data_IF_816594376599
#
_entry.id   IF_816594376599
#
_cell.length_a   1.000
_cell.length_b   1.000
_cell.length_c   1.000
_cell.angle_alpha   90.00
_cell.angle_beta   90.00
_cell.angle_gamma   90.00
#
_symmetry.space_group_name_H-M   'P 1'
#
loop_
_entity.id
_entity.type
_entity.pdbx_description
1 polymer ?
#
# COMPACT_ATOMS: atom_id res chain seq x y z
N UNK A 1 1.66 2.41 -3.13
CA UNK A 1 0.61 3.20 -3.79
C UNK A 1 -0.34 2.42 -4.24
N UNK A 2 -1.51 3.15 -4.09
CA UNK A 2 -2.63 2.84 -4.61
C UNK A 2 -2.76 3.05 -5.74
N UNK A 3 -4.35 2.23 -6.53
CA UNK A 3 -4.61 1.72 -7.71
C UNK A 3 -4.90 3.58 -8.31
N UNK A 4 -4.72 3.99 -9.41
CA UNK A 4 -5.21 5.47 -9.81
C UNK A 4 -6.78 4.88 -10.15
N UNK A 5 -7.82 5.89 -10.56
CA UNK A 5 -9.13 6.11 -11.33
C UNK A 5 -9.19 6.78 -12.32
N UNK A 6 -8.26 6.11 -13.29
CA UNK A 6 -8.46 6.92 -14.60
C UNK A 6 -9.87 6.41 -15.41
N UNK A 7 -10.72 7.40 -15.96
CA UNK A 7 -12.19 6.43 -16.59
C UNK A 7 -11.73 6.05 -17.76
N UNK A 8 -10.41 6.08 -18.75
CA UNK A 8 -9.78 5.09 -19.72
C UNK A 8 -9.55 4.00 -19.28
N UNK A 9 -10.41 3.18 -19.60
CA UNK A 9 -9.89 1.48 -19.03
C UNK A 9 -8.59 1.12 -19.59
N UNK A 10 -8.51 1.65 -20.91
CA UNK A 10 -6.63 1.14 -21.14
C UNK A 10 -5.92 2.22 -20.50
N UNK A 11 -5.96 3.11 -20.41
CA UNK A 11 -5.17 4.20 -19.29
C UNK A 11 -4.70 3.57 -18.14
N UNK A 12 -5.92 2.58 -17.53
CA UNK A 12 -6.53 2.55 -16.38
C UNK A 12 -5.43 1.28 -16.04
N UNK A 13 -5.77 -0.20 -17.01
CA UNK A 13 -4.94 -1.16 -16.91
C UNK A 13 -3.26 -0.55 -16.71
N UNK A 14 -3.40 0.13 -17.92
CA UNK A 14 -1.25 0.36 -17.93
C UNK A 14 -0.78 0.87 -16.51
N UNK A 15 -1.39 1.63 -16.09
CA UNK A 15 -1.50 2.32 -14.86
C UNK A 15 -1.15 1.61 -13.91
N UNK A 16 -2.00 0.28 -13.49
CA UNK A 16 -2.25 -0.66 -12.52
C UNK A 16 -1.10 -1.23 -12.23
N UNK A 17 -0.65 -1.94 -14.09
CA UNK A 17 0.33 -2.67 -14.42
C UNK A 17 1.67 -2.46 -13.71
N UNK A 18 2.07 -1.11 -14.32
CA UNK A 18 2.82 -0.58 -14.31
C UNK A 18 3.73 0.04 -12.66
N UNK A 19 2.08 0.52 -11.69
CA UNK A 19 2.53 0.80 -10.26
C UNK A 19 2.61 -0.75 -9.90
N UNK A 20 1.86 -2.04 -10.25
CA UNK A 20 2.20 -3.48 -9.84
C UNK A 20 4.57 -3.32 -9.64
N UNK A 21 5.05 -2.90 -10.49
CA UNK A 21 6.31 -3.38 -10.15
C UNK A 21 6.98 -2.44 -9.39
N UNK A 22 6.40 -1.25 -9.18
CA UNK A 22 6.82 -0.06 -8.09
C UNK A 22 6.76 -0.49 -6.87
N UNK A 23 5.22 -0.97 -6.48
CA UNK A 23 4.51 -1.71 -5.30
C UNK A 23 5.44 -2.48 -5.28
N UNK A 24 5.81 -4.05 -5.92
CA UNK A 24 6.25 -5.10 -5.85
C UNK A 24 7.99 -4.51 -5.28
N UNK A 25 8.53 -3.57 -5.74
CA UNK A 25 10.08 -3.07 -5.07
C UNK A 25 10.14 -2.55 -3.99
N UNK A 26 9.09 -1.87 -3.71
CA UNK A 26 8.59 -0.98 -2.23
C UNK A 26 8.57 -2.25 -1.70
N UNK A 27 7.71 -3.14 -2.05
CA UNK A 27 7.36 -4.40 -0.58
C UNK A 27 8.40 -5.59 -0.12
N UNK A 28 9.12 -5.49 -1.55
CA UNK A 28 10.89 -6.01 -1.24
C UNK A 28 11.46 -5.55 -0.65
N UNK A 29 11.82 -4.01 -0.48
CA UNK A 29 12.92 -3.41 0.58
C UNK A 29 12.52 -3.59 1.15
N UNK A 30 11.28 -3.11 1.71
CA UNK A 30 10.38 -3.31 3.28
C UNK A 30 10.48 -4.21 3.66
N UNK A 31 10.81 -5.83 3.33
CA UNK A 31 10.08 -6.82 3.96
C UNK A 31 12.04 -7.12 4.27
N UNK A 32 12.68 -6.93 3.64
CA UNK A 32 14.47 -7.41 3.69
C UNK A 32 14.67 -6.57 4.93
N UNK A 33 14.28 -5.20 5.46
CA UNK A 33 14.31 -4.30 6.31
C UNK A 33 13.61 -4.31 7.79
N UNK A 34 12.59 -5.35 7.51
CA UNK A 34 12.01 -5.87 8.51
C UNK A 34 10.91 -4.42 8.63
N UNK A 35 10.35 -3.77 8.07
CA UNK A 35 9.74 -2.55 7.86
C UNK A 35 8.10 -2.72 7.80
N UNK A 36 7.39 -2.01 8.76
CA UNK A 36 6.03 -1.88 8.63
C UNK A 36 5.49 -1.74 7.51
N UNK A 37 4.71 -1.77 6.76
CA UNK A 37 3.66 -1.03 5.90
C UNK A 37 2.71 -1.06 5.55
N UNK A 38 2.00 0.10 5.39
CA UNK A 38 0.31 0.02 5.62
C UNK A 38 0.27 0.20 3.75
N UNK A 39 -0.08 -1.10 3.19
CA UNK A 39 -0.89 -1.01 1.93
C UNK A 39 -1.51 -0.40 1.64
N UNK A 40 -1.44 0.74 1.02
CA UNK A 40 -2.72 1.54 0.45
C UNK A 40 -3.72 0.91 -0.51
N UNK A 41 -2.85 -0.03 -1.56
CA UNK A 41 -4.70 -0.41 -1.91
C UNK A 41 -5.55 -1.26 -1.41
N UNK A 42 -4.97 -2.01 -0.49
CA UNK A 42 -6.20 -2.44 0.57
C UNK A 42 -6.94 -1.34 1.68
N UNK A 43 -6.66 0.26 1.33
CA UNK A 43 -7.29 0.81 2.07
C UNK A 43 -8.44 1.90 1.26
N UNK A 44 -7.57 2.46 0.34
CA UNK A 44 -8.37 2.74 -1.17
C UNK A 44 -9.13 2.30 -2.18
N UNK A 45 -10.11 1.64 -1.61
CA UNK A 45 -10.46 0.19 -2.85
C UNK A 45 -11.70 1.12 -3.46
N UNK A 46 -12.51 2.38 -2.43
CA UNK A 46 -13.61 2.39 -3.37
C UNK A 46 -13.18 3.93 -4.48
N UNK A 47 -14.14 3.66 -5.10
CA UNK A 47 -14.25 4.79 -5.51
C UNK A 47 -14.66 6.12 -4.95
N UNK A 48 -15.21 6.35 -4.45
CA UNK A 48 -15.07 7.50 -3.34
C UNK A 48 -13.88 8.07 -2.33
N UNK A 49 -13.44 7.30 -2.35
CA UNK A 49 -11.50 7.48 -1.89
C UNK A 49 -10.80 8.54 -2.86
N UNK A 50 -11.34 8.99 -3.79
CA UNK A 50 -10.75 9.58 -5.00
C UNK A 50 -10.74 10.86 -4.83
N UNK A 51 -10.54 11.81 -4.80
CA UNK A 51 -11.20 13.39 -5.80
C UNK A 51 -10.83 13.35 -6.85
N UNK A 52 -10.08 12.76 -7.31
CA UNK A 52 -9.74 12.75 -8.86
C UNK A 52 -8.73 11.34 -9.11
N UNK A 53 -8.43 11.33 -10.49
CA UNK A 53 -7.62 9.93 -10.73
C UNK A 53 -6.55 9.50 -10.26
N UNK A 54 -5.82 10.59 -9.50
CA UNK A 54 -4.52 10.10 -8.57
C UNK A 54 -4.57 10.59 -7.26
N UNK A 55 -5.14 11.24 -6.91
CA UNK A 55 -5.31 12.27 -5.33
C UNK A 55 -6.26 11.41 -4.92
N UNK A 56 -6.29 11.39 -3.46
CA UNK A 56 -6.77 10.84 -2.19
C UNK A 56 -8.23 11.73 -2.25
N UNK A 57 -9.75 11.74 -1.94
CA UNK A 57 -10.62 12.41 -1.15
C UNK A 57 -10.58 12.84 0.03
N UNK A 58 -11.22 13.31 0.65
CA UNK A 58 -11.15 13.70 2.22
C UNK A 58 -11.50 12.25 2.89
N UNK A 59 -12.56 11.50 1.89
CA UNK A 59 -12.91 10.26 2.63
C UNK A 59 -12.06 9.11 2.39
N UNK A 60 -10.89 9.24 1.56
CA UNK A 60 -9.47 8.07 1.22
C UNK A 60 -8.52 8.82 2.47
N UNK A 61 -8.06 10.17 2.38
CA UNK A 61 -7.25 10.54 3.50
C UNK A 61 -7.65 10.40 4.66
N UNK A 62 -8.33 10.43 5.49
CA UNK A 62 -9.41 10.05 6.60
C UNK A 62 -9.39 8.20 6.70
N UNK A 63 -9.08 7.64 5.92
CA UNK A 63 -9.08 6.08 5.96
C UNK A 63 -7.46 5.80 6.36
N UNK A 64 -6.60 6.66 5.43
CA UNK A 64 -5.41 6.89 5.18
C UNK A 64 -4.92 6.74 6.74
N UNK A 65 -4.95 8.26 7.56
CA UNK A 65 -4.81 8.75 8.79
C UNK A 65 -5.31 7.28 9.53
N UNK A 66 -6.61 7.07 10.00
CA UNK A 66 -7.29 5.95 10.45
C UNK A 66 -5.98 4.97 10.81
N UNK A 67 -5.79 4.59 9.65
CA UNK A 67 -4.59 3.12 9.82
C UNK A 67 -3.12 3.92 9.92
N UNK A 68 -2.79 5.23 10.07
CA UNK A 68 -1.30 5.59 10.63
C UNK A 68 -1.46 5.48 11.65
N UNK A 69 -3.17 6.26 12.46
CA UNK A 69 -3.02 6.32 13.94
C UNK A 69 -2.83 4.62 14.51
N UNK A 70 -3.48 4.01 13.85
CA UNK A 70 -3.96 2.43 14.27
C UNK A 70 -2.98 1.80 14.50
N UNK A 71 -2.08 2.00 13.43
CA UNK A 71 -0.46 1.52 13.18
C UNK A 71 0.54 1.71 14.64
N UNK A 72 0.24 3.11 14.73
CA UNK A 72 1.40 3.93 15.44
C UNK A 72 1.28 3.70 17.23
N UNK A 73 -0.07 3.58 17.24
CA UNK A 73 -0.92 3.56 18.63
C UNK A 73 -0.80 2.17 19.58
N UNK A 74 -0.41 1.41 17.94
CA UNK A 74 -0.78 -0.50 18.09
C UNK A 74 0.39 -1.01 19.09
N UNK A 75 0.48 -0.70 20.49
CA UNK A 75 1.50 -1.71 21.16
C UNK A 75 2.29 -2.85 20.45
N UNK A 76 3.70 -3.09 21.01
CA UNK A 76 4.57 -3.88 20.58
C UNK A 76 4.02 -5.44 20.17
N UNK A 77 2.96 -5.82 20.72
CA UNK A 77 2.32 -7.12 20.81
C UNK A 77 1.33 -7.11 19.81
N UNK A 78 0.86 -5.95 19.43
CA UNK A 78 -0.10 -6.14 18.44
C UNK A 78 0.05 -6.14 16.70
N UNK A 79 1.69 -5.55 16.58
CA UNK A 79 2.59 -5.96 15.41
C UNK A 79 2.55 -7.37 15.41
N UNK A 80 1.83 -8.01 15.16
CA UNK A 80 1.62 -9.58 14.52
C UNK A 80 0.74 -9.14 13.31
N UNK A 81 1.24 -8.71 12.21
CA UNK A 81 0.84 -8.04 11.43
C UNK A 81 1.82 -9.31 9.92
N UNK A 82 1.25 -9.99 9.15
CA UNK A 82 1.98 -11.35 7.94
C UNK A 82 3.36 -11.14 7.98
N UNK A 83 3.53 -12.47 8.23
CA UNK A 83 5.18 -12.89 8.72
C UNK A 83 5.49 -13.25 6.65
N UNK A 84 6.44 -12.84 6.22
CA UNK A 84 7.09 -13.06 4.72
C UNK A 84 8.10 -13.44 4.97
N UNK A 85 8.19 -14.88 4.34
CA UNK A 85 9.63 -15.79 4.84
C UNK A 85 10.28 -15.86 3.35
N UNK A 86 11.17 -15.19 3.60
CA UNK A 86 11.74 -14.70 1.85
C UNK A 86 13.27 -16.16 1.64
N UNK A 87 13.32 -16.99 2.73
CA UNK A 87 14.43 -17.89 3.44
C UNK A 87 15.73 -17.54 3.27
N UNK A 88 16.67 -17.76 3.77
CA UNK A 88 17.62 -17.75 4.13
C UNK A 88 18.48 -17.08 2.93
N UNK A 89 18.67 -15.69 2.93
CA UNK A 89 19.71 -15.31 1.96
C UNK A 89 20.93 -15.42 2.46
N UNK A 90 21.77 -16.52 1.54
CA UNK A 90 23.06 -16.07 1.68
C UNK A 90 23.82 -14.78 1.12
N UNK A 91 23.99 -14.14 2.03
CA UNK A 91 25.27 -13.09 1.55
C UNK A 91 26.04 -13.46 1.44
N UNK A 92 26.99 -13.09 0.81
CA UNK A 92 28.20 -13.37 0.02
C UNK A 92 29.37 -13.05 1.01
#
# INVERSE_FOLDING_TARGET
IYDPRFPDAARQRLAVAGLTLFNDAILREAFARDLAVIDLRLICSDPADFANAIEPSALGGAKIAAEIVAMVTAGPVAQRGFRVFAGRQRRP
#
